data_IF_801101855723
#
_entry.id   IF_801101855723
#
_cell.length_a   1.000
_cell.length_b   1.000
_cell.length_c   1.000
_cell.angle_alpha   90.00
_cell.angle_beta   90.00
_cell.angle_gamma   90.00
#
_symmetry.space_group_name_H-M   'P 1'
#
loop_
_entity.id
_entity.type
_entity.pdbx_description
1 polymer ?
#
# COMPACT_ATOMS: atom_id res chain seq x y z
N UNK A 1 -10.95 8.98 -18.08
CA UNK A 1 -9.75 7.88 -18.35
C UNK A 1 -9.75 7.50 -17.59
N UNK A 2 -9.73 5.85 -17.52
CA UNK A 2 -9.82 5.21 -16.85
C UNK A 2 -8.41 4.29 -16.26
N UNK A 3 -6.85 4.74 -15.31
CA UNK A 3 -6.05 4.93 -15.55
C UNK A 3 -6.27 2.99 -15.33
N UNK A 4 -6.00 1.79 -15.86
CA UNK A 4 -5.34 1.04 -15.66
C UNK A 4 -4.35 0.40 -14.60
N UNK A 5 -4.42 -0.31 -13.37
CA UNK A 5 -3.23 -0.39 -12.93
C UNK A 5 -1.91 -0.82 -13.32
N UNK A 6 -1.04 -0.52 -13.03
CA UNK A 6 0.44 -0.91 -13.41
C UNK A 6 1.10 -1.68 -12.81
N UNK A 7 1.53 -2.49 -13.44
CA UNK A 7 2.21 -3.93 -12.39
C UNK A 7 3.32 -3.14 -12.33
N UNK A 8 3.82 -3.43 -11.05
CA UNK A 8 5.04 -2.89 -10.39
C UNK A 8 6.20 -3.90 -10.21
N UNK A 9 5.80 -4.92 -9.30
CA UNK A 9 6.66 -6.06 -8.80
C UNK A 9 5.84 -7.19 -8.18
N UNK A 10 6.23 -8.69 -7.72
CA UNK A 10 5.64 -9.60 -7.57
C UNK A 10 7.19 -10.26 -5.90
N UNK A 11 6.24 -10.20 -5.08
CA UNK A 11 6.99 -10.94 -3.76
C UNK A 11 6.17 -12.15 -3.14
N UNK A 12 7.15 -12.63 -2.79
CA UNK A 12 6.92 -13.76 -1.55
C UNK A 12 5.90 -13.25 -0.65
N UNK A 13 4.66 -14.06 -0.14
CA UNK A 13 4.38 -13.49 1.59
C UNK A 13 5.38 -14.31 2.26
N UNK A 14 5.96 -13.46 3.57
CA UNK A 14 7.13 -14.33 3.93
C UNK A 14 6.15 -14.76 5.66
N UNK A 15 7.01 -15.73 6.31
CA UNK A 15 6.44 -16.34 7.30
C UNK A 15 5.75 -15.34 7.95
N UNK A 16 6.40 -14.51 8.26
CA UNK A 16 5.91 -13.38 10.05
C UNK A 16 4.95 -12.72 8.85
N UNK A 17 3.88 -12.60 7.89
CA UNK A 17 3.45 -12.01 7.34
C UNK A 17 3.58 -10.98 6.21
N UNK A 18 5.18 -10.61 6.37
CA UNK A 18 5.49 -9.20 5.58
C UNK A 18 5.54 -9.76 4.27
N UNK A 19 5.07 -8.31 3.62
CA UNK A 19 5.31 -8.60 1.98
C UNK A 19 6.84 -6.83 1.85
N UNK A 20 7.56 -6.98 1.09
CA UNK A 20 8.36 -6.15 0.33
C UNK A 20 7.66 -5.24 -0.26
N UNK A 21 7.77 -3.86 -0.02
CA UNK A 21 7.26 -3.10 -1.06
C UNK A 21 8.23 -2.78 -2.01
N UNK A 22 7.64 -2.65 -3.98
CA UNK A 22 8.27 -2.04 -4.56
C UNK A 22 9.41 -0.75 -4.13
N UNK A 23 10.35 -0.39 -4.76
CA UNK A 23 11.23 0.95 -4.68
C UNK A 23 10.78 1.91 -5.44
N UNK A 24 9.99 1.55 -6.86
CA UNK A 24 9.45 2.43 -7.30
C UNK A 24 7.98 3.58 -6.84
N UNK A 25 7.91 2.45 -5.72
CA UNK A 25 6.30 3.66 -5.10
C UNK A 25 6.99 4.63 -4.48
N UNK A 26 8.05 5.19 -4.02
CA UNK A 26 8.43 6.03 -3.89
C UNK A 26 8.67 7.62 -4.71
N UNK A 27 8.73 7.08 -5.81
CA UNK A 27 8.49 8.16 -6.57
C UNK A 27 7.15 8.26 -7.38
N UNK A 28 6.23 7.18 -7.34
CA UNK A 28 4.84 7.14 -7.90
C UNK A 28 3.87 7.26 -7.13
N UNK A 29 4.31 7.17 -5.74
CA UNK A 29 3.14 7.62 -4.64
C UNK A 29 3.81 8.90 -3.77
N UNK A 30 5.01 9.48 -3.72
CA UNK A 30 5.81 10.60 -3.21
C UNK A 30 5.79 9.97 -1.85
N UNK A 31 6.21 8.48 -1.02
CA UNK A 31 5.94 8.21 0.06
C UNK A 31 7.38 8.31 0.35
N UNK A 32 7.59 8.67 1.92
CA UNK A 32 8.92 8.23 2.85
C UNK A 32 8.85 7.17 3.92
N UNK A 33 10.27 6.61 3.35
CA UNK A 33 10.58 5.41 4.29
C UNK A 33 10.35 5.67 5.96
N UNK A 34 9.80 4.66 6.64
CA UNK A 34 9.83 5.05 8.48
C UNK A 34 8.72 6.28 8.74
N UNK A 35 8.23 6.65 7.85
CA UNK A 35 7.64 8.25 7.75
C UNK A 35 6.04 7.83 7.36
N UNK A 36 5.61 7.77 6.03
CA UNK A 36 4.57 7.32 5.63
C UNK A 36 3.93 5.96 6.16
N UNK A 37 2.35 6.21 6.50
CA UNK A 37 1.83 5.37 7.06
C UNK A 37 0.72 4.65 5.75
N UNK A 38 0.56 3.20 6.02
CA UNK A 38 -0.37 2.86 4.92
C UNK A 38 -1.72 2.46 5.75
N UNK A 39 -2.36 2.78 5.41
CA UNK A 39 -4.20 1.93 5.70
C UNK A 39 -4.29 0.63 4.53
N UNK A 40 -4.70 -0.50 5.11
CA UNK A 40 -4.86 -1.91 4.40
C UNK A 40 -6.12 -1.84 4.37
N UNK A 41 -6.78 -2.44 3.24
CA UNK A 41 -8.08 -2.32 3.13
C UNK A 41 -7.91 -4.20 2.31
N UNK A 42 -9.19 -4.90 2.76
CA UNK A 42 -9.56 -5.88 1.37
C UNK A 42 -10.92 -5.62 0.86
N UNK A 43 -10.38 -5.91 -0.51
CA UNK A 43 -11.53 -5.82 -1.35
C UNK A 43 -11.69 -7.11 -1.71
N UNK A 44 -12.61 -7.60 -1.08
CA UNK A 44 -13.40 -9.40 -1.22
C UNK A 44 -13.83 -9.31 -2.20
N UNK A 45 -14.42 -8.45 -3.01
CA UNK A 45 -14.88 -9.05 -5.00
C UNK A 45 -13.65 -9.71 -5.85
N UNK A 46 -13.00 -8.75 -5.73
CA UNK A 46 -11.77 -8.69 -6.24
C UNK A 46 -10.75 -9.68 -5.83
N UNK A 47 -10.72 -9.94 -4.49
CA UNK A 47 -9.54 -10.54 -3.84
C UNK A 47 -8.70 -9.85 -3.69
N UNK A 48 -8.25 -8.69 -3.74
CA UNK A 48 -7.00 -7.90 -3.49
C UNK A 48 -6.74 -7.00 -2.08
N UNK A 49 -5.43 -7.22 -2.17
CA UNK A 49 -4.91 -5.72 -0.43
C UNK A 49 -5.52 -4.58 -1.20
N UNK A 50 -5.76 -3.53 -0.86
CA UNK A 50 -5.25 -1.87 -0.93
C UNK A 50 -4.88 -1.44 0.15
N UNK A 51 -3.55 -1.06 -0.38
CA UNK A 51 -2.82 -0.10 0.39
C UNK A 51 -3.28 1.73 0.10
N UNK A 52 -3.72 2.04 1.13
CA UNK A 52 -4.15 3.71 0.69
C UNK A 52 -2.81 4.03 1.83
N UNK A 53 -2.61 5.46 1.48
CA UNK A 53 -1.98 6.81 2.56
C UNK A 53 -2.44 6.86 3.12
N UNK A 54 -2.06 6.47 4.21
CA UNK A 54 -3.13 7.14 5.60
C UNK A 54 -2.40 8.57 6.32
N UNK A 55 -3.92 9.15 5.87
CA UNK A 55 -4.02 10.87 6.47
C UNK A 55 -3.20 10.65 7.92
N UNK A 56 -2.72 11.71 8.34
CA UNK A 56 -1.82 11.86 9.97
C UNK A 56 -3.33 11.97 11.20
N UNK A 57 -4.11 12.29 10.46
CA UNK A 57 -5.09 12.97 11.38
C UNK A 57 -6.38 11.62 11.64
N UNK A 58 -6.13 10.65 10.94
CA UNK A 58 -6.69 9.48 11.55
C UNK A 58 -6.60 8.89 12.86
N UNK A 59 -5.79 9.36 13.81
CA UNK A 59 -5.49 8.58 14.48
C UNK A 59 -5.99 9.29 15.85
N UNK A 60 -6.23 10.32 15.64
CA UNK A 60 -6.75 11.58 16.51
C UNK A 60 -8.43 11.17 17.49
N UNK A 61 -9.06 10.60 16.10
CA UNK A 61 -10.30 9.98 16.28
C UNK A 61 -10.61 8.44 17.07
N UNK A 62 -9.68 8.30 17.83
CA UNK A 62 -10.44 6.86 18.58
C UNK A 62 -9.90 7.69 19.88
#
# INVERSE_FOLDING_TARGET
>A
MNKKPIYLDTYTLQQDMRIRLPKSILNNLSVEKGVTKFSIFLDQDKKELILRIADNNEEEKK
#
